data_IF_453189841241
#
_entry.id   IF_453189841241
#
_cell.length_a   1.000
_cell.length_b   1.000
_cell.length_c   1.000
_cell.angle_alpha   90.00
_cell.angle_beta   90.00
_cell.angle_gamma   90.00
#
_symmetry.space_group_name_H-M   'P 1'
#
loop_
_entity.id
_entity.type
_entity.pdbx_description
1 polymer ?
#
# COMPACT_ATOMS: atom_id res chain seq x y z
N UNK A 1 26.65 7.66 -11.24
CA UNK A 1 25.84 6.44 -11.76
C UNK A 1 25.30 6.50 -9.85
N UNK A 2 24.09 6.24 -9.47
CA UNK A 2 23.58 5.98 -8.34
C UNK A 2 22.88 4.97 -8.14
N UNK A 3 23.71 3.94 -8.16
CA UNK A 3 23.38 2.19 -7.57
C UNK A 3 22.50 2.26 -6.75
N UNK A 4 21.57 3.25 -6.25
CA UNK A 4 20.12 2.81 -5.66
C UNK A 4 19.14 2.77 -6.36
N UNK A 5 19.28 3.27 -7.69
CA UNK A 5 18.30 2.39 -8.50
C UNK A 5 17.90 0.99 -8.76
N UNK A 6 19.07 0.22 -8.41
CA UNK A 6 19.09 -1.50 -8.60
C UNK A 6 18.36 -2.24 -7.86
N UNK A 7 17.68 -1.76 -6.59
CA UNK A 7 17.05 -2.42 -5.79
C UNK A 7 15.60 -2.55 -6.35
N UNK A 8 15.22 -1.92 -7.58
CA UNK A 8 13.78 -1.90 -7.25
C UNK A 8 13.42 -3.01 -8.74
N UNK A 9 14.02 -4.42 -8.56
CA UNK A 9 13.51 -5.85 -9.20
C UNK A 9 12.46 -6.12 -8.45
N UNK A 10 12.34 -5.75 -7.04
CA UNK A 10 11.01 -5.88 -6.34
C UNK A 10 10.26 -4.15 -6.41
N UNK A 11 9.34 -3.95 -7.20
CA UNK A 11 9.13 -2.48 -6.87
C UNK A 11 8.17 -2.34 -5.77
N UNK A 12 8.08 -0.91 -5.55
CA UNK A 12 7.09 -0.92 -3.95
C UNK A 12 5.47 -1.72 -3.93
N UNK A 13 5.50 -1.56 -2.93
CA UNK A 13 4.35 -1.68 -2.72
C UNK A 13 3.45 -0.76 -1.96
N UNK A 14 2.12 -1.19 -2.29
CA UNK A 14 1.29 -0.06 -2.11
C UNK A 14 0.64 -0.56 -0.38
N UNK A 15 0.34 0.00 0.24
CA UNK A 15 0.26 0.14 1.87
C UNK A 15 -1.38 0.68 2.05
N UNK A 16 -2.60 0.27 1.85
CA UNK A 16 -3.57 1.06 1.39
C UNK A 16 -5.00 0.75 2.78
N UNK A 17 -4.84 1.83 3.45
CA UNK A 17 -5.82 1.66 4.55
C UNK A 17 -7.04 2.06 4.42
N UNK A 18 -8.35 1.43 4.48
CA UNK A 18 -9.50 1.57 4.74
C UNK A 18 -9.98 1.68 6.24
N UNK A 19 -11.56 2.53 6.42
CA UNK A 19 -11.92 2.77 7.25
C UNK A 19 -13.01 0.96 7.28
N UNK A 20 -12.75 0.91 8.39
CA UNK A 20 -13.50 -0.32 9.22
C UNK A 20 -14.54 -0.24 8.95
N UNK A 21 -15.82 0.55 9.46
CA UNK A 21 -17.18 0.80 8.84
C UNK A 21 -17.53 0.83 7.92
N UNK A 22 -17.48 1.86 6.98
CA UNK A 22 -17.62 2.13 5.38
C UNK A 22 -17.15 1.46 4.62
N UNK A 23 -15.55 0.84 4.77
CA UNK A 23 -15.16 0.24 4.14
C UNK A 23 -14.40 1.19 2.55
N UNK A 24 -14.15 2.74 2.89
CA UNK A 24 -13.53 3.62 2.10
C UNK A 24 -12.48 3.71 1.86
N UNK A 25 -11.58 3.54 1.21
CA UNK A 25 -10.13 4.12 1.54
C UNK A 25 -9.94 5.17 1.87
N UNK A 26 -9.27 5.41 2.64
CA UNK A 26 -8.42 6.29 4.01
C UNK A 26 -7.32 6.98 3.74
N UNK A 27 -6.76 6.24 3.23
CA UNK A 27 -4.89 6.81 2.88
C UNK A 27 -4.44 5.71 2.15
N UNK A 28 -3.03 5.94 1.31
CA UNK A 28 -2.35 5.00 0.84
C UNK A 28 -0.98 5.55 1.16
N UNK A 29 0.13 4.53 1.00
CA UNK A 29 1.58 5.06 0.62
C UNK A 29 2.10 4.13 0.09
N UNK A 30 2.70 4.24 -1.36
CA UNK A 30 3.83 4.09 -1.70
C UNK A 30 5.14 3.37 -1.30
N UNK A 31 6.04 2.09 -1.27
CA UNK A 31 6.83 1.58 -0.05
C UNK A 31 7.87 1.04 -0.32
N UNK A 32 8.89 0.76 -0.22
CA UNK A 32 9.91 -0.48 -0.02
C UNK A 32 9.52 -1.71 0.52
N UNK A 33 9.43 -2.94 0.22
CA UNK A 33 8.76 -4.23 1.14
C UNK A 33 9.32 -4.30 2.41
N UNK A 34 10.49 -3.88 2.82
CA UNK A 34 11.10 -3.57 4.24
C UNK A 34 10.82 -3.13 4.97
N UNK A 35 9.60 -1.82 4.48
CA UNK A 35 9.14 -0.97 5.32
C UNK A 35 7.43 -1.16 5.21
N UNK A 36 6.76 -2.04 4.79
CA UNK A 36 5.65 -2.32 4.81
C UNK A 36 5.25 -2.38 5.50
N UNK A 37 5.77 -3.43 6.72
CA UNK A 37 5.45 -3.75 8.34
C UNK A 37 5.18 -2.67 9.10
N UNK A 38 6.09 -1.44 9.04
CA UNK A 38 6.12 -0.23 9.80
C UNK A 38 4.94 0.57 9.06
N UNK A 39 4.35 0.68 8.16
CA UNK A 39 3.04 1.13 7.65
C UNK A 39 1.94 0.26 7.85
N UNK A 40 1.50 -0.60 8.00
CA UNK A 40 0.79 -1.57 8.19
C UNK A 40 0.52 -1.56 9.69
N UNK A 41 1.47 -1.22 10.67
CA UNK A 41 1.15 -1.36 11.97
C UNK A 41 0.99 0.02 12.15
N UNK A 42 1.49 1.38 11.55
CA UNK A 42 1.01 2.50 11.77
C UNK A 42 -0.46 2.73 11.39
N UNK A 43 -1.17 1.81 10.61
CA UNK A 43 -2.35 2.56 9.63
C UNK A 43 -3.46 1.72 11.04
N UNK A 44 -3.02 0.15 11.45
CA UNK A 44 -3.72 -0.76 11.84
C UNK A 44 -4.03 -0.18 13.53
N UNK A 45 -2.53 0.37 14.01
CA UNK A 45 -2.68 1.50 15.43
C UNK A 45 -3.92 2.20 15.29
N UNK A 46 -3.90 3.36 14.27
CA UNK A 46 -4.85 4.29 13.89
C UNK A 46 -6.53 3.82 13.89
N UNK A 47 -6.52 2.46 13.67
CA UNK A 47 -7.61 1.86 13.66
C UNK A 47 -8.62 1.42 12.11
N UNK A 48 -7.57 1.46 11.13
CA UNK A 48 -7.89 1.06 9.77
C UNK A 48 -7.55 -0.11 9.47
N UNK A 49 -8.68 -1.19 8.56
CA UNK A 49 -8.35 -2.19 8.18
C UNK A 49 -6.92 -1.63 6.70
N UNK A 50 -5.98 -2.86 6.20
CA UNK A 50 -5.18 -2.49 5.59
C UNK A 50 -4.96 -3.37 4.72
N UNK A 51 -4.31 -3.07 3.61
CA UNK A 51 -4.34 -3.96 2.19
C UNK A 51 -3.11 -3.48 1.96
N UNK A 52 -2.07 -4.83 1.28
CA UNK A 52 -0.83 -4.41 0.46
C UNK A 52 -0.94 -4.94 -0.54
N UNK A 53 -0.99 -3.97 -1.84
CA UNK A 53 -1.05 -4.75 -3.35
C UNK A 53 0.62 -4.37 -3.71
N UNK A 54 0.75 -4.82 -4.85
CA UNK A 54 1.41 -3.92 -5.70
C UNK A 54 0.92 -3.42 -7.15
N UNK A 55 1.75 -3.16 -7.68
CA UNK A 55 1.05 -2.09 -8.89
C UNK A 55 0.16 -2.42 -9.85
N UNK A 56 0.92 -3.65 -10.04
CA UNK A 56 -0.53 -4.66 -10.88
C UNK A 56 -1.92 -4.40 -10.34
N UNK A 57 -2.14 -5.06 -9.31
CA UNK A 57 -2.96 -5.31 -8.60
C UNK A 57 -3.85 -4.51 -7.72
N UNK A 58 -2.90 -3.12 -7.51
CA UNK A 58 -3.58 -1.74 -7.41
C UNK A 58 -4.41 -1.23 -8.75
N UNK A 59 -3.77 -0.79 -9.91
CA UNK A 59 -4.34 -0.96 -11.18
C UNK A 59 -5.62 -1.71 -11.57
N UNK A 60 -5.98 -2.96 -11.39
CA UNK A 60 -6.81 -3.76 -11.39
C UNK A 60 -7.95 -3.32 -10.27
N UNK A 61 -7.82 -2.81 -9.00
CA UNK A 61 -8.75 -2.93 -8.35
C UNK A 61 -8.94 -1.34 -8.35
N UNK A 62 -8.19 -0.23 -8.83
CA UNK A 62 -8.72 0.96 -9.42
C UNK A 62 -10.09 0.99 -10.49
N UNK A 63 -9.63 0.15 -12.01
CA UNK A 63 -10.27 -0.60 -12.57
C UNK A 63 -11.58 -0.72 -12.22
N UNK A 64 -11.86 -1.58 -11.08
CA UNK A 64 -12.45 -2.35 -10.91
C UNK A 64 -13.43 -1.13 -9.38
N UNK A 65 -13.31 0.19 -9.26
CA UNK A 65 -14.17 0.91 -8.42
C UNK A 65 -13.75 0.72 -7.08
N UNK A 66 -12.22 0.71 -6.82
CA UNK A 66 -11.99 0.36 -6.01
C UNK A 66 -12.33 1.66 -5.10
N UNK A 67 -13.56 1.37 -3.60
CA UNK A 67 -14.57 2.45 -3.08
C UNK A 67 -13.30 2.57 -2.16
#
# INVERSE_FOLDING_TARGET
MNDRARESKGGNLWVIAFDKETGECVDFVSCPKGQVPAHTMIFEMKGYRVEVLDGDELDKRISQGLR
#
